data_IF_246494998534
#
_entry.id   IF_246494998534
#
_cell.length_a   1.000
_cell.length_b   1.000
_cell.length_c   1.000
_cell.angle_alpha   90.00
_cell.angle_beta   90.00
_cell.angle_gamma   90.00
#
_symmetry.space_group_name_H-M   'P 1'
#
loop_
_entity.id
_entity.type
_entity.pdbx_description
1 polymer ?
#
# COMPACT_ATOMS: atom_id res chain seq x y z
N UNK A 1 -3.55 -12.90 11.97
CA UNK A 1 -3.06 -11.19 11.90
C UNK A 1 -2.49 -10.56 11.29
N UNK A 2 -2.23 -9.53 11.10
CA UNK A 2 -1.10 -8.64 10.72
C UNK A 2 -0.75 -7.86 11.77
N UNK A 3 0.58 -7.22 11.96
CA UNK A 3 1.11 -6.72 13.21
C UNK A 3 2.00 -5.62 11.66
N UNK A 4 1.61 -4.54 12.83
CA UNK A 4 2.61 -2.82 12.56
C UNK A 4 3.85 -3.05 13.11
N UNK A 5 4.68 -3.22 12.73
CA UNK A 5 6.01 -3.22 13.47
C UNK A 5 6.94 -1.85 13.93
N UNK A 6 6.04 -0.56 12.99
CA UNK A 6 6.95 0.67 12.96
C UNK A 6 5.10 1.40 12.91
N UNK A 7 4.98 1.54 14.03
CA UNK A 7 3.50 1.99 14.31
C UNK A 7 3.49 3.95 14.30
N UNK A 8 4.88 4.74 14.19
CA UNK A 8 5.49 5.84 14.90
C UNK A 8 5.71 5.99 12.96
N UNK A 9 6.07 5.41 12.15
CA UNK A 9 5.92 5.75 10.93
C UNK A 9 5.18 6.83 10.16
N UNK A 10 6.10 8.07 9.82
CA UNK A 10 5.25 9.04 9.42
C UNK A 10 4.79 8.83 7.77
N UNK A 11 3.83 8.79 7.57
CA UNK A 11 2.78 8.14 5.66
C UNK A 11 2.77 9.80 5.27
N UNK A 12 2.19 11.22 5.62
CA UNK A 12 1.97 12.14 5.39
C UNK A 12 2.04 13.08 6.18
N UNK A 13 1.74 14.36 5.41
CA UNK A 13 1.56 15.68 6.20
C UNK A 13 0.35 16.23 5.27
N UNK A 14 -0.27 16.88 6.50
CA UNK A 14 -1.91 16.98 5.56
C UNK A 14 -1.88 18.65 6.16
N UNK A 15 -2.11 19.54 4.92
CA UNK A 15 -2.86 21.09 5.34
C UNK A 15 -4.08 21.03 5.79
N UNK A 16 -4.51 21.98 6.38
CA UNK A 16 -5.83 22.78 6.80
C UNK A 16 -6.66 21.92 5.82
N UNK A 17 -7.88 20.97 6.32
CA UNK A 17 -9.07 20.25 5.26
C UNK A 17 -8.76 19.79 4.57
N UNK A 18 -7.49 18.85 4.72
CA UNK A 18 -7.17 17.86 3.76
C UNK A 18 -7.61 16.50 4.12
N UNK A 19 -7.79 15.46 3.40
CA UNK A 19 -8.56 14.29 3.56
C UNK A 19 -7.87 13.43 3.27
N UNK A 20 -7.23 12.26 3.67
CA UNK A 20 -6.37 11.10 3.19
C UNK A 20 -7.22 9.85 3.63
N UNK A 21 -7.90 9.17 2.08
CA UNK A 21 -8.38 7.96 2.35
C UNK A 21 -7.31 7.05 1.57
N UNK A 22 -7.23 5.53 2.20
CA UNK A 22 -5.95 4.63 1.43
C UNK A 22 -6.41 3.62 1.80
N UNK A 23 -6.16 2.46 1.10
CA UNK A 23 -6.66 0.65 1.06
C UNK A 23 -5.35 0.65 0.97
N UNK A 24 -5.17 -0.66 1.52
CA UNK A 24 -3.32 -1.35 1.38
C UNK A 24 -4.22 -2.95 1.29
N UNK A 25 -3.15 -3.82 0.05
CA UNK A 25 -3.29 -4.80 0.59
C UNK A 25 -1.67 -5.26 1.33
N UNK A 26 -1.87 -5.92 2.18
CA UNK A 26 -0.50 -6.77 2.36
C UNK A 26 -0.50 -8.37 2.17
N UNK A 27 0.50 -9.38 1.45
CA UNK A 27 0.73 -10.54 1.49
C UNK A 27 2.06 -10.78 2.10
N UNK A 28 2.08 -12.45 2.08
CA UNK A 28 3.16 -12.51 2.24
C UNK A 28 3.57 -13.21 0.78
N UNK A 29 5.58 -12.86 0.88
CA UNK A 29 6.30 -13.07 0.40
C UNK A 29 7.71 -13.65 0.79
N UNK A 30 8.71 -13.54 -0.43
CA UNK A 30 9.89 -13.77 -0.31
C UNK A 30 10.88 -13.13 -1.63
N UNK A 31 11.68 -12.57 -1.21
CA UNK A 31 13.06 -11.40 -1.77
C UNK A 31 12.41 -10.09 -2.00
N UNK A 32 12.26 -10.07 -3.31
CA UNK A 32 11.94 -8.67 -4.39
C UNK A 32 10.79 -8.90 -5.33
N UNK A 33 9.53 -8.00 -5.35
CA UNK A 33 8.90 -8.10 -6.26
C UNK A 33 8.62 -7.11 -6.92
N UNK A 34 8.55 -6.91 -8.64
CA UNK A 34 8.44 -5.59 -9.45
C UNK A 34 6.79 -5.45 -9.35
N UNK A 35 6.44 -4.50 -8.91
CA UNK A 35 5.16 -3.91 -9.42
C UNK A 35 4.24 -4.53 -10.33
N UNK A 36 4.75 -4.25 -11.50
CA UNK A 36 4.02 -5.05 -12.83
C UNK A 36 3.64 -6.79 -12.35
N UNK A 37 4.64 -7.43 -11.60
CA UNK A 37 3.67 -8.97 -10.98
C UNK A 37 2.90 -8.47 -10.31
N UNK A 38 2.69 -7.74 -9.10
CA UNK A 38 1.74 -7.53 -8.17
C UNK A 38 0.17 -6.92 -8.99
N UNK A 39 0.19 -6.66 -10.43
CA UNK A 39 -0.75 -6.34 -11.14
C UNK A 39 -1.59 -7.47 -11.19
N UNK A 40 -2.56 -7.45 -10.73
CA UNK A 40 -3.78 -9.38 -11.06
C UNK A 40 -5.12 -8.72 -12.07
N UNK A 41 -5.18 -9.55 -12.51
CA UNK A 41 -6.94 -9.06 -13.57
C UNK A 41 -7.61 -8.95 -12.90
N UNK A 42 -8.50 -7.91 -13.18
CA UNK A 42 -9.81 -7.02 -12.38
C UNK A 42 -9.43 -6.23 -10.51
N UNK A 43 -8.50 -5.77 -11.11
CA UNK A 43 -8.15 -4.81 -10.50
C UNK A 43 -8.81 -3.79 -10.56
N UNK A 44 -9.57 -2.98 -9.33
CA UNK A 44 -10.32 -1.80 -9.22
C UNK A 44 -9.78 -0.82 -9.68
N UNK A 45 -10.56 0.50 -10.56
CA UNK A 45 -9.73 1.38 -11.48
C UNK A 45 -9.23 2.56 -10.09
N UNK A 46 -8.17 3.05 -10.23
CA UNK A 46 -7.31 3.78 -8.64
C UNK A 46 -6.51 2.38 -7.98
N UNK A 47 -6.73 1.34 -8.17
CA UNK A 47 -5.27 1.04 -7.29
C UNK A 47 -3.86 1.18 -8.44
N UNK A 48 -2.95 1.13 -7.40
CA UNK A 48 -1.60 1.76 -7.50
C UNK A 48 -0.72 0.57 -7.38
N UNK A 49 -0.19 -0.63 -8.09
CA UNK A 49 0.73 -1.70 -7.33
C UNK A 49 1.85 -0.93 -7.52
N UNK A 50 2.53 -1.61 -6.32
CA UNK A 50 3.97 -1.03 -5.88
C UNK A 50 5.10 -2.45 -5.82
N UNK A 51 5.98 -2.26 -5.63
CA UNK A 51 6.96 -2.95 -5.25
C UNK A 51 6.90 -3.59 -3.65
N UNK A 52 7.60 -5.07 -3.60
CA UNK A 52 7.13 -5.74 -2.41
C UNK A 52 8.55 -6.38 -1.95
#
# INVERSE_FOLDING_TARGET
>A
DVEILTPDLVIATLEKEAKLDIEMTVKLGRGYVIAEHNKEDGLPIGVIPVDS
#
